data_IF_173992093702
#
_entry.id   IF_173992093702
#
_cell.length_a   1.000
_cell.length_b   1.000
_cell.length_c   1.000
_cell.angle_alpha   90.00
_cell.angle_beta   90.00
_cell.angle_gamma   90.00
#
_symmetry.space_group_name_H-M   'P 1'
#
loop_
_entity.id
_entity.type
_entity.pdbx_description
1 polymer ?
#
# COMPACT_ATOMS: atom_id res chain seq x y z
N UNK A 1 -32.14 52.56 6.34
CA UNK A 1 -31.68 51.45 4.87
C UNK A 1 -30.89 50.55 4.84
N UNK A 2 -31.36 49.45 5.13
CA UNK A 2 -31.06 48.17 5.24
C UNK A 2 -30.32 47.80 3.77
N UNK A 3 -29.47 47.89 3.33
CA UNK A 3 -28.32 47.22 2.14
C UNK A 3 -27.85 45.51 2.14
N UNK A 4 -28.97 44.74 1.49
CA UNK A 4 -29.09 43.45 1.51
C UNK A 4 -27.87 43.20 0.43
N UNK A 5 -26.67 42.41 0.97
CA UNK A 5 -25.77 42.02 0.36
C UNK A 5 -25.98 40.61 -0.41
N UNK A 6 -25.93 40.18 -1.55
CA UNK A 6 -25.55 39.55 -2.25
C UNK A 6 -24.64 38.53 -2.49
N UNK A 7 -24.31 37.37 -1.71
CA UNK A 7 -23.31 36.52 -1.62
C UNK A 7 -23.10 36.04 -2.79
N UNK A 8 -22.48 35.63 -3.90
CA UNK A 8 -22.20 35.31 -5.27
C UNK A 8 -21.27 33.62 -4.74
N UNK A 9 -22.37 32.30 -4.28
CA UNK A 9 -21.20 31.42 -4.48
C UNK A 9 -20.89 30.83 -5.79
N UNK A 10 -19.64 30.81 -6.35
CA UNK A 10 -19.09 30.22 -7.02
C UNK A 10 -18.66 28.68 -6.45
N UNK A 11 -19.10 27.41 -6.80
CA UNK A 11 -18.87 26.62 -6.91
C UNK A 11 -18.01 25.96 -8.02
N UNK A 12 -16.61 25.40 -7.33
CA UNK A 12 -15.80 24.97 -8.17
C UNK A 12 -16.36 23.61 -8.44
N UNK A 13 -16.00 23.11 -9.58
CA UNK A 13 -16.48 21.89 -10.34
C UNK A 13 -15.02 21.08 -9.90
N UNK A 14 -14.79 20.16 -9.18
CA UNK A 14 -13.31 19.48 -9.61
C UNK A 14 -13.09 18.42 -10.40
N UNK A 15 -12.80 18.68 -11.63
CA UNK A 15 -12.71 17.95 -12.81
C UNK A 15 -11.73 16.53 -12.46
N UNK A 16 -12.03 15.39 -11.55
CA UNK A 16 -11.69 14.11 -11.67
C UNK A 16 -11.39 13.40 -12.99
N UNK A 17 -9.60 13.68 -13.25
CA UNK A 17 -9.32 12.85 -14.48
C UNK A 17 -9.51 11.31 -14.08
N UNK A 18 -9.65 10.25 -14.93
CA UNK A 18 -9.80 9.16 -14.12
C UNK A 18 -8.45 8.76 -14.71
N UNK A 19 -8.36 7.55 -13.36
CA UNK A 19 -6.51 6.90 -13.08
C UNK A 19 -6.18 5.61 -14.55
N UNK A 20 -5.63 5.62 -15.56
CA UNK A 20 -5.49 4.66 -16.02
C UNK A 20 -4.77 3.88 -15.77
N UNK A 21 -4.47 2.52 -16.17
CA UNK A 21 -3.53 1.54 -16.32
C UNK A 21 -3.13 0.62 -17.66
N UNK A 22 -2.24 0.51 -18.38
CA UNK A 22 -1.85 -0.49 -19.26
C UNK A 22 -0.91 -1.73 -19.01
N UNK A 23 -0.16 -2.13 -19.80
CA UNK A 23 0.72 -3.17 -19.78
C UNK A 23 1.58 -2.84 -20.70
N UNK A 24 2.98 -3.28 -20.30
CA UNK A 24 4.19 -3.10 -21.32
C UNK A 24 4.91 -4.72 -21.36
N UNK A 25 5.33 -5.12 -22.15
CA UNK A 25 6.23 -6.34 -22.66
C UNK A 25 7.49 -6.20 -21.84
N UNK A 26 8.16 -4.83 -21.33
CA UNK A 26 9.20 -4.71 -20.49
C UNK A 26 9.05 -5.63 -18.95
N UNK A 27 8.23 -5.56 -18.39
CA UNK A 27 7.77 -6.09 -17.07
C UNK A 27 7.44 -7.64 -17.41
N UNK A 28 6.98 -8.42 -18.18
CA UNK A 28 7.02 -9.69 -18.49
C UNK A 28 8.41 -10.18 -19.41
N UNK A 29 9.67 -9.40 -19.57
CA UNK A 29 10.46 -10.09 -19.69
C UNK A 29 11.69 -10.35 -18.67
N UNK A 30 11.95 -11.44 -18.46
CA UNK A 30 12.86 -11.79 -17.40
C UNK A 30 14.31 -12.06 -17.62
N UNK A 31 14.99 -11.52 -18.62
CA UNK A 31 16.20 -11.12 -18.69
C UNK A 31 16.65 -9.74 -18.61
N UNK A 32 15.56 -8.71 -18.80
CA UNK A 32 15.82 -7.30 -18.34
C UNK A 32 16.28 -7.17 -16.58
N UNK A 33 17.60 -6.04 -16.95
CA UNK A 33 18.32 -6.16 -15.68
C UNK A 33 17.74 -5.20 -14.69
N UNK A 34 17.47 -5.06 -13.65
CA UNK A 34 16.90 -4.28 -12.50
C UNK A 34 17.66 -2.60 -12.58
N UNK A 35 18.68 -2.52 -12.96
CA UNK A 35 19.00 -1.28 -13.50
C UNK A 35 18.96 -0.44 -14.35
N UNK A 36 17.82 -1.15 -15.25
CA UNK A 36 17.30 -0.11 -16.46
C UNK A 36 15.95 0.07 -15.46
N UNK A 37 15.44 -0.09 -14.29
CA UNK A 37 14.55 0.54 -13.94
C UNK A 37 14.44 1.58 -13.37
N UNK A 38 13.88 2.83 -13.50
CA UNK A 38 14.03 4.48 -12.97
C UNK A 38 13.95 3.99 -11.83
N UNK A 39 13.49 3.84 -10.86
CA UNK A 39 14.01 3.49 -9.41
C UNK A 39 15.10 2.90 -8.97
N UNK A 40 15.96 2.22 -9.97
CA UNK A 40 17.36 1.64 -9.65
C UNK A 40 18.46 3.00 -9.16
N UNK A 41 18.97 2.86 -7.92
CA UNK A 41 19.61 3.43 -6.76
C UNK A 41 20.68 2.91 -6.35
N UNK A 42 22.31 3.47 -6.15
CA UNK A 42 22.84 2.79 -5.25
C UNK A 42 23.20 1.38 -5.35
N UNK A 43 23.20 0.73 -6.51
CA UNK A 43 23.76 -0.35 -6.71
C UNK A 43 22.57 -1.45 -6.57
N UNK A 44 21.09 -1.08 -6.23
CA UNK A 44 19.93 -1.96 -5.63
C UNK A 44 18.77 -0.84 -6.35
N UNK A 45 17.27 -1.62 -5.45
CA UNK A 45 16.68 -1.41 -6.54
C UNK A 45 15.26 -1.37 -5.12
N UNK A 46 15.62 -2.32 -4.49
CA UNK A 46 14.32 -2.40 -2.88
C UNK A 46 15.61 -2.96 -2.35
N UNK A 47 15.30 -2.22 -0.92
CA UNK A 47 16.07 -2.35 0.42
C UNK A 47 16.06 -4.14 0.56
N UNK A 48 17.03 -4.52 1.06
CA UNK A 48 16.94 -6.12 1.64
C UNK A 48 16.74 -7.07 0.67
N UNK A 49 16.71 -6.65 -0.86
CA UNK A 49 16.81 -7.72 -1.86
C UNK A 49 17.96 -7.08 -3.03
N UNK A 50 18.63 -8.32 -3.30
CA UNK A 50 19.90 -8.68 -4.14
C UNK A 50 19.39 -9.07 -5.62
N UNK A 51 18.04 -8.44 -5.84
CA UNK A 51 17.73 -8.98 -7.55
C UNK A 51 18.33 -8.34 -8.77
N UNK A 52 19.16 -8.66 -9.58
CA UNK A 52 20.00 -9.08 -11.23
C UNK A 52 18.94 -8.32 -11.88
N UNK A 53 17.99 -9.25 -11.97
CA UNK A 53 17.09 -9.34 -13.31
C UNK A 53 15.61 -9.53 -13.01
N UNK A 54 14.70 -8.50 -13.74
CA UNK A 54 13.16 -8.74 -13.32
C UNK A 54 12.87 -9.48 -13.32
N UNK A 55 13.52 -10.97 -13.54
CA UNK A 55 12.88 -12.26 -13.97
C UNK A 55 13.07 -12.78 -12.28
N UNK A 56 13.76 -12.06 -11.37
CA UNK A 56 14.11 -12.41 -10.09
C UNK A 56 12.78 -11.71 -8.68
N UNK A 57 12.23 -10.40 -9.51
CA UNK A 57 11.64 -10.02 -8.59
C UNK A 57 10.09 -10.65 -8.16
N UNK A 58 9.75 -11.07 -7.15
CA UNK A 58 8.56 -12.08 -6.82
C UNK A 58 7.75 -11.54 -6.65
N UNK A 59 7.50 -9.71 -6.56
CA UNK A 59 6.39 -9.24 -6.83
C UNK A 59 5.84 -8.70 -7.83
N UNK A 60 4.51 -8.57 -7.57
CA UNK A 60 3.93 -7.40 -8.74
C UNK A 60 4.27 -6.09 -8.63
N UNK A 61 5.43 -5.70 -10.55
CA UNK A 61 5.39 -4.37 -10.87
C UNK A 61 4.57 -3.80 -11.55
N UNK A 62 5.61 -2.48 -11.18
CA UNK A 62 4.60 -1.51 -12.30
C UNK A 62 5.34 -0.22 -12.23
N UNK A 63 5.31 0.72 -13.44
CA UNK A 63 5.78 1.83 -13.62
C UNK A 63 4.56 2.58 -13.46
N UNK A 64 5.14 3.96 -12.80
CA UNK A 64 4.08 5.12 -12.32
C UNK A 64 5.03 6.56 -12.83
N UNK A 65 3.31 7.39 -13.51
CA UNK A 65 3.68 7.99 -14.54
C UNK A 65 4.78 9.65 -13.42
N UNK A 66 4.09 9.53 -12.13
CA UNK A 66 4.83 10.16 -11.40
C UNK A 66 5.97 9.68 -11.40
N UNK A 67 7.07 8.94 -11.90
CA UNK A 67 8.01 8.49 -11.38
C UNK A 67 9.41 8.74 -12.51
N UNK A 68 9.91 10.50 -12.02
CA UNK A 68 10.88 11.37 -12.75
C UNK A 68 12.05 10.78 -12.42
N UNK A 69 12.92 10.68 -11.44
CA UNK A 69 13.79 10.45 -11.20
C UNK A 69 13.96 8.89 -9.96
N UNK A 70 15.23 8.51 -10.08
CA UNK A 70 15.71 7.20 -9.01
C UNK A 70 14.97 7.69 -7.45
N UNK A 71 14.78 8.55 -7.18
CA UNK A 71 14.30 9.29 -5.26
C UNK A 71 13.68 10.17 -5.25
N UNK A 72 12.60 9.36 -6.55
CA UNK A 72 10.94 9.66 -6.67
C UNK A 72 10.34 9.57 -5.17
N UNK A 73 9.54 9.68 -4.34
CA UNK A 73 9.15 9.25 -3.27
C UNK A 73 7.89 8.64 -3.72
N UNK A 74 7.66 8.41 -4.98
CA UNK A 74 6.87 6.85 -5.02
C UNK A 74 7.89 5.66 -5.69
N UNK A 75 8.87 5.37 -5.49
CA UNK A 75 9.62 4.38 -5.62
C UNK A 75 9.58 3.46 -4.63
N UNK A 76 9.35 2.39 -4.62
CA UNK A 76 9.04 1.44 -3.96
C UNK A 76 7.64 1.56 -2.83
N UNK A 77 6.71 2.22 -3.65
CA UNK A 77 5.63 2.45 -2.80
C UNK A 77 4.52 1.67 -3.61
N UNK A 78 3.60 0.53 -2.59
CA UNK A 78 2.62 0.06 -2.66
C UNK A 78 1.24 0.55 -3.00
N UNK A 79 0.47 -0.15 -4.72
CA UNK A 79 -0.14 0.43 -4.57
C UNK A 79 -1.75 -0.72 -5.06
N UNK A 80 -2.79 -0.64 -4.52
CA UNK A 80 -4.12 -1.53 -4.63
C UNK A 80 -4.37 -0.75 -6.27
N UNK A 81 -4.64 -1.58 -7.33
CA UNK A 81 -5.21 -0.94 -8.24
C UNK A 81 -6.62 -1.80 -8.56
N UNK A 82 -7.79 -1.39 -8.82
CA UNK A 82 -8.91 -1.58 -8.97
C UNK A 82 -9.58 -1.75 -10.37
N UNK A 83 -10.57 -2.62 -11.00
CA UNK A 83 -10.89 -2.48 -11.88
C UNK A 83 -12.16 -3.65 -11.82
N UNK A 84 -13.05 -2.80 -11.71
CA UNK A 84 -14.85 -3.65 -11.18
C UNK A 84 -14.49 -3.95 -9.65
N UNK A 85 -14.79 -5.03 -9.80
CA UNK A 85 -14.79 -5.82 -8.15
C UNK A 85 -13.47 -6.45 -8.38
N UNK A 86 -12.28 -6.28 -9.21
CA UNK A 86 -10.65 -6.77 -9.09
C UNK A 86 -9.78 -5.94 -8.40
N UNK A 87 -9.50 -6.40 -7.60
CA UNK A 87 -8.04 -5.78 -7.00
C UNK A 87 -6.62 -6.45 -7.34
N UNK A 88 -5.67 -5.59 -7.81
CA UNK A 88 -4.02 -6.39 -7.48
C UNK A 88 -3.09 -4.92 -7.18
N UNK A 89 -2.60 -5.59 -6.15
CA UNK A 89 -1.39 -5.05 -5.72
C UNK A 89 -0.05 -5.11 -6.38
N UNK A 90 0.54 -3.54 -6.76
CA UNK A 90 1.85 -3.31 -7.50
C UNK A 90 2.75 -2.74 -6.69
N UNK A 91 3.69 -2.76 -7.17
CA UNK A 91 4.93 -2.33 -6.11
C UNK A 91 5.53 -1.62 -7.56
N UNK A 92 5.85 0.11 -7.53
CA UNK A 92 6.19 0.67 -7.94
C UNK A 92 7.38 1.25 -8.49
N UNK A 93 8.30 0.26 -9.51
CA UNK A 93 9.66 -0.05 -9.40
C UNK A 93 10.35 0.94 -10.80
N UNK A 94 9.35 1.73 -11.25
CA UNK A 94 9.74 2.17 -12.54
C UNK A 94 9.01 3.51 -13.37
N UNK A 95 8.94 3.87 -13.99
CA UNK A 95 8.50 4.84 -14.61
C UNK A 95 7.32 4.05 -15.63
N UNK A 96 5.92 4.97 -15.64
CA UNK A 96 4.88 4.66 -16.67
C UNK A 96 5.54 5.73 -18.21
N UNK A 97 4.72 4.95 -18.74
CA UNK A 97 5.15 5.88 -20.28
C UNK A 97 3.86 6.89 -20.30
N UNK A 98 4.07 8.21 -20.56
CA UNK A 98 3.28 8.90 -21.23
C UNK A 98 1.51 8.44 -21.44
N UNK A 99 0.65 9.29 -20.74
CA UNK A 99 -0.59 9.21 -21.12
C UNK A 99 -1.60 7.57 -20.36
N UNK A 100 -0.41 6.93 -19.29
CA UNK A 100 -1.56 6.16 -18.32
C UNK A 100 -0.44 5.92 -16.93
N UNK A 101 -1.62 6.36 -15.73
CA UNK A 101 -1.04 6.72 -14.70
C UNK A 101 -0.01 5.59 -14.36
N UNK A 102 -0.47 4.17 -14.88
CA UNK A 102 0.26 2.81 -14.26
C UNK A 102 0.67 2.43 -15.73
N UNK A 103 1.79 1.61 -15.51
CA UNK A 103 2.02 0.65 -16.54
C UNK A 103 2.39 -1.04 -16.05
N UNK A 104 2.20 -2.00 -16.17
CA UNK A 104 2.55 -2.89 -15.59
C UNK A 104 2.48 -4.33 -16.66
N UNK A 105 2.68 -5.30 -15.48
CA UNK A 105 2.96 -6.58 -16.96
C UNK A 105 1.49 -7.06 -17.68
N UNK A 106 1.80 -7.86 -18.57
CA UNK A 106 0.39 -8.35 -19.29
C UNK A 106 -0.19 -9.21 -18.52
N UNK A 107 0.92 -10.31 -17.58
CA UNK A 107 0.40 -11.30 -16.66
C UNK A 107 -0.46 -10.40 -15.85
N UNK A 108 0.07 -9.48 -14.78
CA UNK A 108 -1.06 -8.40 -13.93
C UNK A 108 -2.09 -7.67 -14.55
N UNK A 109 -1.67 -7.28 -15.62
CA UNK A 109 -3.31 -6.67 -15.98
C UNK A 109 -4.36 -7.80 -16.43
N UNK A 110 -3.93 -9.04 -17.56
CA UNK A 110 -4.87 -9.80 -17.16
C UNK A 110 -5.13 -10.69 -15.87
N UNK A 111 -4.71 -10.49 -14.99
CA UNK A 111 -5.26 -10.89 -13.91
C UNK A 111 -6.47 -10.06 -12.87
N UNK A 112 -5.64 -8.12 -13.73
CA UNK A 112 -7.30 -7.57 -12.80
C UNK A 112 -8.04 -7.79 -13.40
N UNK A 113 -8.19 -7.91 -15.29
CA UNK A 113 -9.11 -7.46 -16.04
C UNK A 113 -10.19 -9.02 -16.65
N UNK A 114 -9.45 -10.00 -15.74
CA UNK A 114 -10.29 -11.09 -16.18
C UNK A 114 -9.57 -12.21 -17.47
N UNK A 115 -8.34 -11.52 -17.65
CA UNK A 115 -7.98 -12.17 -19.10
C UNK A 115 -8.41 -11.53 -20.25
N UNK A 116 -8.46 -10.51 -20.09
CA UNK A 116 -9.12 -9.39 -20.95
C UNK A 116 -8.13 -8.04 -21.29
N UNK A 117 -6.76 -8.37 -21.06
CA UNK A 117 -5.70 -7.09 -21.24
C UNK A 117 -5.30 -6.77 -22.86
N UNK A 118 -5.29 -7.96 -23.73
CA UNK A 118 -5.14 -7.72 -24.85
C UNK A 118 -5.97 -7.28 -25.83
N UNK A 119 -7.78 -7.42 -25.47
CA UNK A 119 -8.55 -6.81 -26.21
C UNK A 119 -8.45 -5.47 -26.05
N UNK A 120 -8.55 -5.38 -23.96
CA UNK A 120 -8.48 -4.02 -23.31
C UNK A 120 -7.47 -2.96 -23.77
N UNK A 121 -6.28 -3.36 -23.91
CA UNK A 121 -5.12 -2.68 -24.41
C UNK A 121 -4.67 -2.00 -22.22
N UNK A 122 -5.99 -0.83 -22.45
CA UNK A 122 -5.67 0.56 -21.16
C UNK A 122 -7.22 0.49 -20.63
N UNK A 123 -7.29 0.47 -19.07
CA UNK A 123 -8.35 0.35 -18.61
C UNK A 123 -8.19 1.52 -17.34
N UNK A 124 -9.62 2.02 -17.29
CA UNK A 124 -9.60 3.35 -16.00
C UNK A 124 -10.05 2.24 -14.91
N UNK A 125 -9.63 2.78 -13.84
CA UNK A 125 -9.02 2.05 -12.69
C UNK A 125 -9.11 3.06 -11.22
N UNK A 126 -9.59 2.46 -10.02
CA UNK A 126 -9.24 3.36 -9.23
C UNK A 126 -8.18 2.97 -8.47
N UNK A 127 -7.19 3.69 -7.83
CA UNK A 127 -5.86 3.29 -7.60
C UNK A 127 -5.97 3.84 -5.93
N UNK A 128 -5.34 3.36 -5.18
CA UNK A 128 -4.58 4.11 -3.21
C UNK A 128 -3.49 3.62 -3.76
N UNK A 129 -2.77 4.17 -2.81
CA UNK A 129 -1.76 3.60 -2.06
C UNK A 129 -1.80 2.78 -0.70
N UNK A 130 -1.13 1.78 -0.34
CA UNK A 130 -1.21 0.71 0.81
C UNK A 130 0.10 0.25 1.44
N UNK A 131 -0.11 -0.17 2.27
CA UNK A 131 1.04 -0.89 3.10
C UNK A 131 1.78 -1.63 2.19
N UNK A 132 3.06 -1.47 2.73
CA UNK A 132 4.33 -2.21 1.28
C UNK A 132 4.52 -3.13 1.87
N UNK A 133 3.55 -4.27 2.72
CA UNK A 133 3.37 -5.61 2.94
C UNK A 133 2.44 -6.22 2.30
N UNK A 134 1.15 -5.01 1.92
CA UNK A 134 0.24 -5.56 0.75
C UNK A 134 0.69 -6.18 -0.57
N UNK A 135 2.06 -5.50 -0.74
CA UNK A 135 2.70 -5.76 -2.34
C UNK A 135 4.14 -7.02 -1.58
N UNK A 136 4.11 -7.13 -0.44
CA UNK A 136 4.87 -8.61 -0.31
C UNK A 136 6.31 -8.12 0.56
N UNK A 137 6.62 -6.95 0.27
CA UNK A 137 7.61 -6.26 0.95
C UNK A 137 6.97 -6.32 2.39
N UNK A 138 8.53 -6.90 3.25
CA UNK A 138 8.44 -6.88 4.67
C UNK A 138 9.04 -5.78 5.19
N UNK A 139 8.72 -4.43 5.23
CA UNK A 139 9.20 -3.06 6.23
C UNK A 139 9.56 -3.87 7.48
N UNK A 140 10.64 -3.73 7.86
CA UNK A 140 11.06 -4.04 9.67
C UNK A 140 10.22 -3.00 10.07
N UNK A 141 9.20 -2.69 11.04
CA UNK A 141 8.52 -1.31 11.52
C UNK A 141 9.36 -0.31 11.90
N UNK A 142 9.48 0.79 10.80
CA UNK A 142 9.88 2.17 11.74
C UNK A 142 9.21 1.86 13.59
N UNK A 143 10.39 1.74 13.97
CA UNK A 143 10.27 1.83 15.67
C UNK A 143 9.91 3.06 15.68
N UNK A 144 8.57 3.24 16.17
CA UNK A 144 8.07 3.39 17.55
C UNK A 144 6.80 3.14 17.88
N UNK A 145 6.41 1.74 17.85
CA UNK A 145 5.73 0.92 18.25
C UNK A 145 6.68 0.72 20.07
N UNK A 146 5.53 1.45 20.93
CA UNK A 146 6.24 1.23 21.87
C UNK A 146 6.05 -0.33 22.86
N UNK A 147 7.49 -0.17 23.08
CA UNK A 147 7.76 -1.75 23.18
C UNK A 147 7.00 -2.23 24.10
N UNK A 148 5.93 -3.30 23.73
CA UNK A 148 5.04 -4.21 24.81
C UNK A 148 6.15 -5.47 25.42
N UNK A 149 6.65 -4.62 26.79
CA UNK A 149 7.53 -5.61 27.52
C UNK A 149 6.57 -6.61 28.29
N UNK A 150 6.44 -7.97 27.55
CA UNK A 150 5.78 -9.10 28.34
C UNK A 150 6.57 -9.64 29.05
N UNK A 151 6.20 -9.04 30.61
CA UNK A 151 6.64 -9.51 31.85
C UNK A 151 6.07 -11.02 31.66
N UNK A 152 7.33 -12.37 31.81
CA UNK A 152 7.20 -13.68 31.83
C UNK A 152 6.55 -13.91 33.19
N UNK A 153 5.64 -14.76 33.29
CA UNK A 153 4.50 -15.90 33.22
C UNK A 153 5.36 -16.71 34.14
N UNK A 154 5.96 -17.44 34.65
CA UNK A 154 6.72 -17.96 35.38
C UNK A 154 6.20 -19.21 36.50
N UNK A 155 5.89 -20.17 35.09
CA UNK A 155 5.57 -21.35 35.29
C UNK A 155 4.95 -21.73 36.75
N UNK A 156 3.63 -22.76 36.24
CA UNK A 156 3.71 -24.21 36.09
C UNK A 156 2.45 -24.67 35.69
N UNK A 157 2.82 -26.12 35.37
CA UNK A 157 2.05 -26.97 34.09
C UNK A 157 0.96 -28.08 34.90
N UNK A 158 -0.56 -28.09 33.93
CA UNK A 158 -1.41 -28.62 33.63
C UNK A 158 -1.88 -28.76 32.85
N UNK A 159 -2.20 -29.69 31.70
CA UNK A 159 -3.12 -29.70 30.83
C UNK A 159 -4.56 -30.68 31.59
N UNK A 160 -5.44 -30.05 31.63
CA UNK A 160 -6.20 -30.58 31.50
C UNK A 160 -7.94 -29.84 30.32
N UNK A 161 -8.41 -30.37 29.82
CA UNK A 161 -9.44 -29.97 29.12
C UNK A 161 -11.05 -29.74 29.50
N UNK A 162 -11.72 -28.48 29.37
CA UNK A 162 -13.25 -28.87 29.49
C UNK A 162 -13.42 -27.23 29.45
N UNK A 163 -14.43 -26.52 29.21
CA UNK A 163 -14.40 -25.34 28.80
C UNK A 163 -14.57 -24.44 29.73
N UNK A 164 -14.99 -23.03 29.60
CA UNK A 164 -14.85 -21.55 30.13
C UNK A 164 -14.94 -20.91 31.38
N UNK A 165 -13.59 -20.07 31.15
CA UNK A 165 -14.18 -18.94 31.85
C UNK A 165 -13.30 -18.59 33.11
N UNK A 166 -12.32 -18.13 33.49
CA UNK A 166 -11.92 -17.26 34.62
C UNK A 166 -10.53 -16.40 34.12
N UNK A 167 -10.73 -15.22 33.94
CA UNK A 167 -9.92 -14.16 34.43
C UNK A 167 -8.74 -14.69 35.25
N UNK A 168 -7.23 -13.97 34.76
CA UNK A 168 -6.50 -13.15 35.55
C UNK A 168 -4.80 -13.22 34.78
N UNK A 169 -4.87 -12.07 34.05
CA UNK A 169 -3.49 -11.08 34.72
C UNK A 169 -4.09 -9.46 34.65
N UNK A 170 -4.17 -9.22 36.02
CA UNK A 170 -4.23 -7.53 36.58
C UNK A 170 -3.33 -7.16 35.38
N UNK A 171 -4.24 -6.34 34.65
CA UNK A 171 -3.20 -5.29 33.41
C UNK A 171 -3.96 -3.89 34.71
N UNK A 172 -2.43 -3.72 35.30
CA UNK A 172 -2.01 -2.31 35.56
C UNK A 172 -1.97 -0.90 34.61
N UNK A 173 -3.22 0.04 34.48
CA UNK A 173 -2.63 1.00 33.11
C UNK A 173 -2.24 1.85 34.15
N UNK A 174 -0.67 2.16 33.65
CA UNK A 174 -0.27 3.38 34.08
C UNK A 174 -0.01 4.08 33.26
N UNK A 175 -1.23 5.10 32.88
CA UNK A 175 -1.62 6.37 32.18
C UNK A 175 -0.17 7.35 32.57
N UNK A 176 0.55 7.94 31.63
CA UNK A 176 1.27 9.17 31.66
C UNK A 176 0.60 9.66 30.45
N UNK A 177 -0.69 11.10 31.24
CA UNK A 177 -1.04 11.65 30.32
C UNK A 177 -0.65 13.06 30.58
N UNK A 178 0.27 13.59 29.14
CA UNK A 178 0.37 14.58 28.88
C UNK A 178 0.78 14.72 27.47
N UNK A 179 -0.06 14.58 26.41
CA UNK A 179 -0.23 15.35 25.49
C UNK A 179 -1.92 15.52 25.05
N UNK A 180 -2.71 16.57 25.16
CA UNK A 180 -3.73 16.62 24.49
C UNK A 180 -3.35 17.04 23.07
N UNK A 181 -4.74 15.61 22.56
CA UNK A 181 -5.02 16.22 21.18
C UNK A 181 -4.67 14.59 20.44
N UNK A 182 -5.97 13.89 20.79
CA UNK A 182 -6.33 12.93 19.74
C UNK A 182 -6.90 12.95 18.56
N UNK A 183 -7.51 12.79 17.25
CA UNK A 183 -7.88 13.43 16.47
C UNK A 183 -8.68 11.62 16.58
N UNK A 184 -10.25 11.75 16.26
CA UNK A 184 -11.38 11.38 16.39
C UNK A 184 -11.51 10.11 15.22
N UNK A 185 -9.95 9.79 14.54
CA UNK A 185 -10.04 8.32 13.91
C UNK A 185 -9.51 7.23 14.67
N UNK A 186 -9.12 7.57 15.56
CA UNK A 186 -8.13 6.02 16.58
C UNK A 186 -9.38 5.88 17.28
N UNK A 187 -10.52 6.26 17.93
CA UNK A 187 -11.65 5.85 18.40
C UNK A 187 -12.10 4.63 18.02
N UNK A 188 -12.06 4.30 16.78
CA UNK A 188 -12.87 3.53 15.84
C UNK A 188 -12.26 2.27 15.85
N UNK A 189 -11.50 2.18 15.95
CA UNK A 189 -10.29 0.63 15.86
C UNK A 189 -10.64 0.08 17.07
N UNK A 190 -11.22 0.54 18.12
CA UNK A 190 -11.08 -0.42 19.68
C UNK A 190 -12.24 -1.27 19.61
N UNK A 191 -13.24 -0.98 18.91
CA UNK A 191 -14.36 -1.74 19.12
C UNK A 191 -14.62 -2.84 18.11
N UNK A 192 -13.78 -3.54 17.58
CA UNK A 192 -13.65 -4.48 16.64
C UNK A 192 -12.44 -5.49 17.24
N UNK A 193 -12.68 -6.18 18.43
CA UNK A 193 -12.52 -7.40 18.94
C UNK A 193 -13.07 -7.79 20.03
N UNK A 194 -14.41 -8.16 19.94
CA UNK A 194 -14.77 -8.89 21.10
C UNK A 194 -15.96 -9.34 20.44
N UNK A 195 -16.02 -10.96 20.04
CA UNK A 195 -16.52 -11.82 20.42
C UNK A 195 -16.15 -12.99 20.71
#
# INVERSE_FOLDING_TARGET
MYISSLVTISSYISLSAAITVTYNGFYDDDTVPVAELACWKDGRIVEGQDWAMVGEVTYQIAGHEGVDRPDSPLCGSCWSLSYGDTSRSVLVLHSAQAGSEFETSLTVMNSLTRGKAGQLGRVNITAYRTEPLDCGIATEPMEEEPKMVVGGCKDLLSFTPEYSGQVACDINWNWDVDNAETPSHLADRILVMAF
#
